data_IF_581718512486
#
_entry.id   IF_581718512486
#
_cell.length_a   1.000
_cell.length_b   1.000
_cell.length_c   1.000
_cell.angle_alpha   90.00
_cell.angle_beta   90.00
_cell.angle_gamma   90.00
#
_symmetry.space_group_name_H-M   'P 1'
#
loop_
_entity.id
_entity.type
_entity.pdbx_description
1 polymer ?
#
# COMPACT_ATOMS: atom_id res chain seq x y z
N UNK A 1 -14.03 -11.92 14.65
CA UNK A 1 -12.16 -12.01 14.67
C UNK A 1 -12.24 -10.76 14.42
N UNK A 2 -11.45 -9.85 15.10
CA UNK A 2 -10.90 -8.43 14.73
C UNK A 2 -9.03 -8.71 14.21
N UNK A 3 -8.83 -8.59 13.28
CA UNK A 3 -7.62 -8.88 12.38
C UNK A 3 -6.91 -7.55 12.87
N UNK A 4 -6.24 -8.02 13.49
CA UNK A 4 -5.68 -6.39 13.75
C UNK A 4 -4.09 -6.61 13.43
N UNK A 5 -3.43 -5.41 12.81
CA UNK A 5 -2.04 -4.96 12.34
C UNK A 5 -1.37 -5.78 13.38
N UNK A 6 -0.38 -6.50 12.93
CA UNK A 6 0.78 -6.87 13.97
C UNK A 6 1.34 -6.00 14.60
N UNK A 7 1.98 -6.16 15.91
CA UNK A 7 2.62 -5.33 16.52
C UNK A 7 1.96 -4.63 17.58
N UNK A 8 2.41 -3.81 18.57
CA UNK A 8 2.00 -3.46 19.79
C UNK A 8 0.76 -2.71 20.09
N UNK A 9 0.14 -1.98 20.91
CA UNK A 9 -1.11 -1.73 20.99
C UNK A 9 -1.46 -0.78 19.98
N UNK A 10 -2.41 -0.38 19.16
CA UNK A 10 -2.67 0.10 18.36
C UNK A 10 -3.01 2.08 19.18
N UNK A 11 -2.23 2.82 18.55
CA UNK A 11 -2.57 4.25 18.90
C UNK A 11 -3.56 4.63 18.27
N UNK A 12 -4.09 5.86 18.99
CA UNK A 12 -5.11 6.13 18.49
C UNK A 12 -4.95 7.48 17.10
N UNK A 13 -3.91 7.81 17.16
CA UNK A 13 -3.65 8.13 16.11
C UNK A 13 -2.87 7.46 14.96
N UNK A 14 -3.03 8.41 13.96
CA UNK A 14 -2.05 7.83 12.61
C UNK A 14 -1.57 8.71 11.57
N UNK A 15 0.10 8.96 11.75
CA UNK A 15 0.09 9.86 9.93
C UNK A 15 0.32 8.94 8.92
N UNK A 16 -0.72 9.27 7.97
CA UNK A 16 -0.87 8.17 6.49
C UNK A 16 0.09 9.36 5.65
N UNK A 17 1.34 9.00 5.30
CA UNK A 17 2.00 9.90 4.83
C UNK A 17 2.70 9.39 2.71
N UNK A 18 1.80 10.01 2.58
CA UNK A 18 2.15 9.77 0.45
C UNK A 18 3.92 10.79 0.18
N UNK A 19 4.02 10.40 -0.99
CA UNK A 19 5.65 10.55 -1.36
C UNK A 19 5.57 12.35 -1.97
N UNK A 20 4.53 12.79 -2.35
CA UNK A 20 4.14 14.40 -2.73
C UNK A 20 5.59 15.60 -1.91
N UNK A 21 5.57 16.77 -2.53
CA UNK A 21 6.28 17.30 -1.96
C UNK A 21 5.97 17.88 -0.73
N UNK A 22 4.64 17.87 -0.06
CA UNK A 22 4.37 18.03 1.23
C UNK A 22 4.90 17.55 2.10
N UNK A 23 5.55 16.27 1.84
CA UNK A 23 6.36 15.41 2.93
C UNK A 23 6.98 15.82 3.66
N UNK A 24 8.34 17.08 2.86
CA UNK A 24 9.32 17.77 3.20
C UNK A 24 8.39 19.05 4.16
N UNK A 25 7.48 19.12 4.58
CA UNK A 25 7.10 20.73 5.01
C UNK A 25 5.81 20.64 5.88
N UNK A 26 6.36 19.11 6.66
CA UNK A 26 5.28 18.82 7.69
C UNK A 26 5.84 19.88 8.75
N UNK A 27 4.95 20.42 9.43
CA UNK A 27 4.55 21.36 10.94
C UNK A 27 4.40 20.12 11.78
N UNK A 28 5.53 19.78 12.35
CA UNK A 28 5.43 18.38 13.44
C UNK A 28 4.97 18.96 14.53
N UNK A 29 4.69 20.29 14.87
CA UNK A 29 3.97 20.81 15.96
C UNK A 29 2.35 20.75 16.09
N UNK A 30 1.61 20.48 14.93
CA UNK A 30 0.29 19.49 14.54
C UNK A 30 0.20 18.28 14.58
N UNK A 31 1.20 17.68 14.90
CA UNK A 31 0.91 16.01 15.14
C UNK A 31 1.01 15.88 16.68
N UNK A 32 0.06 14.92 17.14
CA UNK A 32 -0.22 14.29 18.58
C UNK A 32 1.44 14.10 19.04
N UNK A 33 1.16 13.87 20.53
CA UNK A 33 2.49 13.15 20.76
C UNK A 33 2.73 11.85 20.55
N UNK A 34 1.50 10.48 20.60
CA UNK A 34 1.89 9.64 20.00
C UNK A 34 1.09 9.38 18.66
N UNK A 35 1.71 8.52 17.72
CA UNK A 35 1.02 8.27 16.47
C UNK A 35 1.60 7.28 15.79
N UNK A 36 0.76 6.36 15.37
CA UNK A 36 1.45 5.14 14.21
C UNK A 36 1.71 5.83 12.92
N UNK A 37 2.91 5.29 12.00
CA UNK A 37 2.97 5.56 10.85
C UNK A 37 2.56 5.15 9.12
N UNK A 38 1.64 5.36 8.71
CA UNK A 38 1.65 4.70 7.36
C UNK A 38 2.08 5.62 6.17
N UNK A 39 2.93 4.59 5.30
CA UNK A 39 4.09 4.84 4.31
C UNK A 39 3.38 3.98 2.62
N UNK A 40 3.26 4.63 1.56
CA UNK A 40 3.10 3.98 0.69
C UNK A 40 4.29 4.23 -0.26
N UNK A 41 4.14 3.21 -1.55
CA UNK A 41 4.75 2.92 -2.38
C UNK A 41 6.35 2.56 -1.80
N UNK A 42 6.83 4.06 -3.12
CA UNK A 42 8.48 4.54 -3.14
C UNK A 42 8.59 5.09 -2.10
N UNK A 43 8.67 5.04 -0.61
CA UNK A 43 8.64 6.16 0.12
C UNK A 43 10.03 6.38 1.02
N UNK A 44 10.53 5.07 0.57
CA UNK A 44 12.21 4.72 0.94
C UNK A 44 12.83 5.87 -0.34
N UNK A 45 12.64 6.05 -1.07
CA UNK A 45 13.35 7.27 -1.38
C UNK A 45 13.49 8.56 -1.30
N UNK A 46 12.95 8.95 -0.14
CA UNK A 46 12.97 10.20 0.46
C UNK A 46 14.58 9.91 1.01
N UNK A 47 15.18 11.63 1.02
CA UNK A 47 16.72 12.00 1.49
C UNK A 47 16.79 11.99 3.19
N UNK A 48 15.53 11.80 3.54
CA UNK A 48 15.54 12.14 5.12
C UNK A 48 14.48 11.33 5.78
N UNK A 49 14.49 10.61 7.27
CA UNK A 49 13.54 10.10 7.79
C UNK A 49 12.18 11.00 7.97
N UNK A 50 11.43 12.03 7.33
CA UNK A 50 10.44 12.55 7.42
C UNK A 50 9.85 12.36 8.50
N UNK A 51 9.23 11.05 8.55
CA UNK A 51 8.58 10.52 9.79
C UNK A 51 8.45 9.63 10.51
N UNK A 52 10.29 9.72 10.65
CA UNK A 52 11.07 8.37 11.48
C UNK A 52 10.79 7.16 10.81
N UNK A 53 11.57 6.06 11.26
CA UNK A 53 12.11 4.76 10.66
C UNK A 53 11.33 3.80 11.40
N UNK A 54 9.92 4.15 12.76
CA UNK A 54 9.31 3.26 12.78
C UNK A 54 8.12 3.35 12.41
N UNK A 55 7.52 2.01 11.14
CA UNK A 55 6.31 2.43 10.20
C UNK A 55 5.33 1.13 10.67
N UNK A 56 4.06 1.14 11.44
CA UNK A 56 3.16 0.47 11.32
C UNK A 56 2.64 -0.33 9.99
N UNK A 57 2.93 0.33 8.87
CA UNK A 57 2.38 -0.58 7.85
C UNK A 57 3.16 0.45 6.65
N UNK A 58 2.94 -0.50 5.81
CA UNK A 58 3.69 0.15 3.94
C UNK A 58 2.30 -0.44 3.57
N UNK A 59 2.03 0.18 2.47
CA UNK A 59 1.14 -0.23 1.32
C UNK A 59 1.60 0.06 -0.04
N UNK A 60 1.83 -0.71 -0.43
CA UNK A 60 2.17 -1.21 -2.39
C UNK A 60 0.85 -2.25 -3.40
N UNK A 61 0.96 -1.15 -4.14
CA UNK A 61 0.26 -1.44 -5.57
C UNK A 61 -0.05 -3.23 -6.30
N UNK A 62 -0.37 -3.75 -6.65
CA UNK A 62 -0.49 -5.02 -7.11
C UNK A 62 0.95 -5.60 -7.58
N UNK A 63 0.73 -4.12 -9.11
CA UNK A 63 1.74 -4.45 -10.19
C UNK A 63 3.23 -4.87 -9.53
N UNK A 64 3.58 -3.92 -8.69
CA UNK A 64 4.87 -3.69 -8.08
C UNK A 64 4.96 -4.59 -7.11
N UNK A 65 4.14 -5.15 -6.40
CA UNK A 65 4.06 -6.02 -4.79
C UNK A 65 5.37 -7.15 -4.34
N UNK A 66 5.76 -7.76 -5.80
CA UNK A 66 6.85 -8.50 -5.22
C UNK A 66 7.89 -7.76 -5.51
N UNK A 67 8.30 -7.18 -6.32
CA UNK A 67 9.75 -6.76 -6.12
C UNK A 67 9.72 -5.73 -4.93
N UNK A 68 8.45 -5.00 -4.57
CA UNK A 68 8.61 -4.07 -3.26
C UNK A 68 8.29 -4.76 -2.15
N UNK A 69 7.82 -5.75 -2.38
CA UNK A 69 8.10 -6.95 -1.21
C UNK A 69 9.61 -7.37 -1.01
N UNK A 70 10.08 -7.51 -1.66
CA UNK A 70 11.79 -8.14 -2.12
C UNK A 70 12.12 -6.80 -1.05
N UNK A 71 11.94 -5.44 -1.73
CA UNK A 71 12.60 -4.22 -1.13
C UNK A 71 12.70 -3.77 0.26
N UNK A 72 11.52 -4.10 0.85
CA UNK A 72 10.65 -4.34 2.05
C UNK A 72 11.76 -5.34 2.91
N UNK A 73 11.99 -6.24 2.52
CA UNK A 73 12.74 -7.13 3.39
C UNK A 73 14.17 -6.77 3.96
N UNK A 74 14.76 -6.44 2.59
CA UNK A 74 16.04 -5.68 2.87
C UNK A 74 16.33 -4.47 3.03
N UNK A 75 15.37 -3.22 3.09
CA UNK A 75 15.48 -2.50 3.86
C UNK A 75 15.41 -2.61 5.58
N UNK A 76 14.59 -3.83 6.26
CA UNK A 76 13.99 -4.33 7.75
C UNK A 76 15.85 -4.97 8.00
N UNK A 77 16.40 -5.64 6.65
CA UNK A 77 18.03 -6.21 7.00
C UNK A 77 18.78 -5.45 6.98
N UNK A 78 18.59 -4.26 6.34
CA UNK A 78 20.06 -3.19 6.45
C UNK A 78 19.35 -2.47 7.51
N UNK A 79 18.99 -2.24 8.73
CA UNK A 79 18.36 -1.09 9.78
C UNK A 79 17.80 0.18 8.89
N UNK A 80 17.53 -0.25 8.05
CA UNK A 80 16.85 1.43 7.15
C UNK A 80 15.73 1.92 8.45
N UNK A 81 14.65 0.64 8.00
CA UNK A 81 13.22 0.97 8.67
C UNK A 81 12.64 -0.32 9.17
N UNK A 82 12.08 0.15 10.64
CA UNK A 82 11.61 -0.76 11.31
C UNK A 82 9.84 -1.24 10.91
N UNK A 83 9.67 -2.54 10.05
CA UNK A 83 8.49 -2.62 9.23
C UNK A 83 7.28 -3.10 9.94
N UNK A 84 6.17 -3.23 10.73
CA UNK A 84 5.59 -4.32 11.03
C UNK A 84 4.29 -5.15 10.26
N UNK A 85 3.87 -4.20 9.40
CA UNK A 85 3.16 -4.75 8.31
C UNK A 85 3.15 -4.33 6.98
N UNK A 86 3.29 -5.52 5.70
CA UNK A 86 3.61 -4.98 4.45
C UNK A 86 2.53 -5.57 3.90
N UNK A 87 1.20 -4.37 3.63
CA UNK A 87 -0.11 -4.24 2.81
C UNK A 87 0.08 -4.22 1.27
N UNK A 88 -0.33 -5.24 0.63
CA UNK A 88 -1.18 -4.96 -1.17
C UNK A 88 -2.10 -4.11 -0.95
N UNK A 89 -2.26 -3.02 -1.38
CA UNK A 89 -3.55 -2.50 -2.15
C UNK A 89 -4.06 -3.38 -2.75
N UNK A 90 -5.55 -3.62 -2.58
CA UNK A 90 -6.36 -4.43 -3.62
C UNK A 90 -8.23 -4.18 -3.22
N UNK A 91 -8.58 -4.51 -4.33
CA UNK A 91 -10.24 -4.57 -4.03
C UNK A 91 -11.38 -5.55 -4.25
N UNK A 92 -12.30 -5.52 -4.30
CA UNK A 92 -13.21 -7.08 -4.09
C UNK A 92 -13.22 -7.23 -6.02
N UNK A 93 -12.98 -5.53 -6.99
CA UNK A 93 -13.48 -6.19 -8.18
C UNK A 93 -12.03 -5.87 -8.95
N UNK A 94 -11.68 -7.24 -8.86
CA UNK A 94 -10.14 -7.49 -9.67
C UNK A 94 -10.05 -7.82 -11.11
N UNK A 95 -9.56 -7.29 -11.99
CA UNK A 95 -9.16 -8.13 -13.32
C UNK A 95 -8.96 -9.59 -12.63
N UNK A 96 -9.10 -10.40 -14.09
CA UNK A 96 -8.75 -11.59 -13.86
C UNK A 96 -7.16 -11.88 -13.39
N UNK A 97 -6.76 -10.91 -13.74
CA UNK A 97 -5.22 -11.23 -13.73
C UNK A 97 -4.57 -11.11 -12.09
N UNK A 98 -5.31 -9.86 -11.21
CA UNK A 98 -5.72 -9.58 -9.61
C UNK A 98 -6.01 -10.71 -8.87
N UNK A 99 -7.28 -11.49 -9.76
CA UNK A 99 -8.03 -12.69 -8.46
C UNK A 99 -7.18 -13.05 -8.95
N UNK A 100 -6.17 -14.02 -9.59
CA UNK A 100 -5.21 -15.30 -9.32
C UNK A 100 -4.25 -14.58 -8.61
N UNK A 101 -4.20 -13.35 -8.34
CA UNK A 101 -3.24 -12.97 -7.64
C UNK A 101 -3.74 -13.35 -5.84
N UNK A 102 -4.29 -12.77 -5.89
CA UNK A 102 -5.79 -12.62 -4.85
C UNK A 102 -5.71 -13.82 -4.07
N UNK A 103 -5.90 -14.78 -5.23
CA UNK A 103 -6.16 -16.46 -4.53
C UNK A 103 -5.25 -17.23 -4.19
N UNK A 104 -3.93 -16.93 -4.40
CA UNK A 104 -2.25 -17.11 -4.67
C UNK A 104 -1.37 -16.31 -3.39
N UNK A 105 -2.45 -15.32 -2.87
CA UNK A 105 -1.71 -14.03 -2.03
C UNK A 105 -0.74 -14.53 -1.27
N UNK A 106 -1.76 -15.36 -0.19
CA UNK A 106 -0.73 -15.81 1.07
C UNK A 106 0.03 -17.00 1.15
N UNK A 107 -0.12 -18.15 -0.17
CA UNK A 107 1.74 -18.78 -0.98
C UNK A 107 2.74 -18.15 -0.86
N UNK A 108 2.41 -16.80 -1.47
CA UNK A 108 3.35 -16.46 -1.83
C UNK A 108 4.02 -15.46 -0.91
N UNK A 109 3.12 -14.69 -0.22
CA UNK A 109 3.53 -12.92 0.81
C UNK A 109 3.02 -13.59 2.43
N UNK A 110 3.24 -14.34 2.68
CA UNK A 110 2.97 -15.31 3.77
C UNK A 110 2.57 -14.33 5.24
N UNK A 111 3.95 -13.71 5.07
CA UNK A 111 3.98 -12.45 5.93
C UNK A 111 2.94 -10.81 6.04
N UNK A 112 2.98 -11.26 4.63
CA UNK A 112 1.73 -10.04 4.10
C UNK A 112 0.76 -9.52 4.36
N UNK A 113 -0.03 -8.66 4.33
CA UNK A 113 -1.62 -8.94 3.94
C UNK A 113 -2.23 -8.16 3.14
N UNK A 114 -2.97 -8.63 2.41
CA UNK A 114 -4.08 -8.46 1.29
C UNK A 114 -5.04 -7.45 2.21
N UNK A 115 -4.36 -6.11 1.63
CA UNK A 115 -5.39 -4.76 2.14
C UNK A 115 -6.81 -5.09 2.41
N UNK A 116 -7.06 -5.65 0.77
CA UNK A 116 -8.93 -5.55 1.25
C UNK A 116 -9.57 -6.74 2.19
N UNK A 117 -8.74 -8.34 1.97
CA UNK A 117 -9.49 -8.63 3.13
C UNK A 117 -9.38 -8.56 4.77
N UNK A 118 -7.92 -7.70 4.83
CA UNK A 118 -8.14 -7.42 6.22
C UNK A 118 -8.66 -6.56 6.36
N UNK A 119 -8.46 -5.24 5.70
CA UNK A 119 -9.03 -3.91 6.22
C UNK A 119 -10.32 -3.41 5.56
N UNK A 120 -10.33 -3.23 3.71
CA UNK A 120 -11.06 -2.25 3.19
C UNK A 120 -12.39 -2.82 3.10
N UNK A 121 -12.67 -4.73 3.34
CA UNK A 121 -14.12 -5.01 2.92
C UNK A 121 -15.09 -4.79 4.70
N UNK A 122 -14.57 -4.04 5.34
CA UNK A 122 -15.10 -3.80 6.81
C UNK A 122 -15.30 -2.47 6.59
N UNK A 123 -15.28 -1.51 5.59
CA UNK A 123 -15.93 -0.30 5.10
C UNK A 123 -17.16 -0.66 3.98
N UNK A 124 -18.06 -1.40 4.38
CA UNK A 124 -19.12 -2.10 3.42
C UNK A 124 -19.73 -1.55 2.62
N UNK A 125 -19.89 0.27 2.82
CA UNK A 125 -20.44 1.06 2.48
C UNK A 125 -19.80 1.82 1.25
N UNK A 126 -18.50 1.75 1.86
CA UNK A 126 -17.51 2.35 0.44
C UNK A 126 -16.77 1.03 -0.43
N UNK A 127 -16.73 0.00 -0.28
CA UNK A 127 -16.67 -1.11 -0.72
C UNK A 127 -17.55 -1.20 -1.89
N UNK A 128 -18.83 -0.79 -1.32
CA UNK A 128 -20.25 -1.41 -2.26
C UNK A 128 -20.30 0.28 -3.70
N UNK A 129 -19.84 1.45 -2.95
CA UNK A 129 -19.69 2.45 -3.57
C UNK A 129 -18.57 2.48 -4.69
N UNK A 130 -17.45 1.82 -4.36
CA UNK A 130 -16.02 1.48 -5.57
C UNK A 130 -16.72 0.24 -6.27
N UNK A 131 -17.52 -0.35 -5.84
CA UNK A 131 -17.32 -1.60 -6.78
C UNK A 131 -18.59 -1.27 -7.59
N UNK A 132 -19.52 -0.33 -7.52
CA UNK A 132 -20.57 0.34 -8.45
C UNK A 132 -19.78 1.10 -9.42
N UNK A 133 -18.85 1.87 -8.81
CA UNK A 133 -18.06 2.90 -9.60
C UNK A 133 -17.21 2.17 -11.11
N UNK A 134 -16.58 1.21 -10.20
CA UNK A 134 -15.67 -0.07 -11.36
C UNK A 134 -16.92 -0.45 -12.08
N UNK A 135 -17.85 -1.45 -11.36
CA UNK A 135 -18.65 -2.01 -12.54
C UNK A 135 -19.72 -1.65 -13.56
N UNK A 136 -20.32 -0.21 -12.97
CA UNK A 136 -21.33 0.48 -13.59
C UNK A 136 -20.77 1.82 -14.77
N UNK A 137 -19.75 2.69 -13.92
CA UNK A 137 -19.47 3.87 -14.71
C UNK A 137 -17.81 3.43 -15.72
N UNK A 138 -17.26 2.31 -15.90
CA UNK A 138 -16.87 1.93 -17.02
C UNK A 138 -15.29 2.74 -16.46
N UNK A 139 -15.21 3.91 -15.44
CA UNK A 139 -14.16 4.47 -14.93
C UNK A 139 -13.31 3.23 -13.95
N UNK A 140 -12.26 2.41 -14.38
CA UNK A 140 -11.68 2.03 -13.34
C UNK A 140 -10.40 3.41 -12.61
N UNK A 141 -11.57 4.16 -12.02
CA UNK A 141 -10.39 5.38 -11.03
C UNK A 141 -9.96 4.55 -10.03
N UNK A 142 -9.36 4.60 -10.02
CA UNK A 142 -8.72 3.57 -8.78
C UNK A 142 -8.25 4.89 -7.59
N UNK A 143 -8.38 4.94 -6.53
CA UNK A 143 -7.77 6.15 -5.33
C UNK A 143 -5.89 5.87 -5.59
N UNK A 144 -5.64 6.95 -4.99
CA UNK A 144 -4.55 7.00 -4.59
C UNK A 144 -3.87 6.07 -3.58
N UNK A 145 -2.45 5.23 -3.65
CA UNK A 145 -2.45 4.53 -2.69
C UNK A 145 -2.41 4.79 -0.90
N UNK A 146 -2.02 6.42 -1.18
CA UNK A 146 -2.47 7.42 0.27
C UNK A 146 -3.92 7.35 0.82
N UNK A 147 -5.26 7.69 -0.29
CA UNK A 147 -6.27 7.48 0.11
C UNK A 147 -6.31 6.15 0.80
N UNK A 148 -6.27 5.45 -0.34
CA UNK A 148 -6.96 3.56 0.35
C UNK A 148 -6.10 3.12 1.57
N UNK A 149 -4.53 4.05 1.88
CA UNK A 149 -4.16 3.19 3.23
C UNK A 149 -5.00 4.21 4.07
N UNK A 150 -5.31 5.81 3.76
CA UNK A 150 -6.81 6.36 5.17
C UNK A 150 -7.79 5.13 5.22
N UNK A 151 -8.26 5.05 4.10
CA UNK A 151 -9.79 3.79 4.50
C UNK A 151 -9.41 2.74 5.46
N UNK A 152 -7.95 2.13 5.29
CA UNK A 152 -7.35 0.84 5.89
C UNK A 152 -7.60 1.34 7.27
N UNK A 153 -6.83 2.98 7.38
CA UNK A 153 -6.69 3.25 8.94
C UNK A 153 -8.11 3.57 9.57
N UNK A 154 -9.04 4.18 9.08
CA UNK A 154 -10.65 3.93 9.39
C UNK A 154 -10.78 2.80 9.58
N UNK A 155 -10.94 1.89 8.70
CA UNK A 155 -11.11 0.39 8.92
C UNK A 155 -10.58 -0.38 9.99
N UNK A 156 -8.98 -0.12 10.54
CA UNK A 156 -8.85 -0.10 11.68
C UNK A 156 -9.03 0.40 12.95
N UNK A 157 -9.42 1.33 13.10
CA UNK A 157 -10.32 1.64 14.46
C UNK A 157 -9.73 3.39 14.96
N UNK A 158 -8.64 3.28 13.71
CA UNK A 158 -8.22 4.99 14.36
C UNK A 158 -8.42 5.69 14.43
N UNK A 159 -8.43 6.60 15.19
CA UNK A 159 -9.81 7.87 16.11
C UNK A 159 -9.05 9.37 14.78
N UNK A 160 -8.04 9.48 15.09
CA UNK A 160 -7.76 11.19 14.17
C UNK A 160 -6.65 10.36 13.11
N UNK A 161 -6.64 11.08 12.00
CA UNK A 161 -6.09 10.46 10.80
C UNK A 161 -5.12 11.67 10.57
N UNK A 162 -3.74 12.30 10.50
CA UNK A 162 -3.05 12.99 10.07
C UNK A 162 -2.25 12.29 8.90
N UNK A 163 -2.84 13.48 7.59
CA UNK A 163 -2.12 13.38 6.53
C UNK A 163 -1.09 14.08 5.54
N UNK A 164 0.18 13.75 5.22
CA UNK A 164 1.03 14.66 4.65
C UNK A 164 1.53 14.01 3.28
N UNK A 165 2.23 14.87 2.62
CA UNK A 165 3.10 14.09 0.88
C UNK A 165 2.26 13.85 -0.08
N UNK A 166 0.80 14.28 -0.01
CA UNK A 166 -0.29 14.35 -0.75
C UNK A 166 -1.13 15.20 -1.32
N UNK A 167 -0.45 15.69 -2.51
CA UNK A 167 -0.65 17.03 -3.12
C UNK A 167 -1.51 17.68 -3.69
N UNK A 168 -2.64 16.17 -4.19
CA UNK A 168 -4.08 16.53 -5.51
C UNK A 168 -3.74 17.50 -5.95
N UNK A 169 -3.25 18.52 -6.77
CA UNK A 169 -3.69 19.74 -7.33
C UNK A 169 -1.81 20.06 -8.53
N UNK A 170 -1.28 19.23 -8.73
CA UNK A 170 -0.37 19.28 -10.14
C UNK A 170 -0.79 18.71 -10.55
N UNK A 171 -0.98 19.57 -12.17
CA UNK A 171 -1.31 18.69 -13.54
C UNK A 171 0.05 17.40 -13.65
N UNK A 172 1.25 17.60 -13.05
CA UNK A 172 2.31 16.38 -12.68
C UNK A 172 2.45 16.06 -11.45
N UNK A 173 1.96 14.94 -11.10
CA UNK A 173 2.40 14.54 -9.75
C UNK A 173 4.06 14.64 -9.43
N UNK A 174 4.30 15.20 -8.49
CA UNK A 174 5.78 15.05 -8.35
C UNK A 174 5.82 14.58 -7.07
N UNK A 175 7.17 13.68 -6.76
CA UNK A 175 7.73 13.26 -5.65
C UNK A 175 8.49 14.01 -5.02
N UNK A 176 8.52 14.09 -3.63
CA UNK A 176 9.91 14.53 -2.61
C UNK A 176 10.89 14.53 -3.19
N UNK A 177 11.15 13.29 -3.70
CA UNK A 177 12.77 13.27 -4.34
C UNK A 177 13.00 14.14 -5.31
N UNK A 178 11.75 14.94 -6.10
CA UNK A 178 11.97 15.82 -7.56
C UNK A 178 11.75 14.60 -8.81
N UNK A 179 11.13 13.53 -8.88
CA UNK A 179 10.57 13.01 -9.54
C UNK A 179 9.34 13.14 -9.93
N UNK A 180 8.91 13.37 -11.53
CA UNK A 180 7.93 13.52 -11.72
C UNK A 180 7.03 12.26 -12.48
N UNK A 181 6.16 12.13 -12.03
CA UNK A 181 5.22 10.80 -12.13
C UNK A 181 4.49 11.47 -13.51
N UNK A 182 4.84 10.97 -14.72
CA UNK A 182 3.86 11.06 -15.88
C UNK A 182 2.70 9.77 -15.75
N UNK A 183 1.61 10.19 -14.44
CA UNK A 183 0.69 8.94 -14.36
C UNK A 183 -0.88 8.80 -15.97
N UNK A 184 -0.12 8.05 -15.99
CA UNK A 184 -1.49 7.61 -17.23
C UNK A 184 -2.88 7.86 -16.80
N UNK A 185 -3.85 8.43 -17.16
CA UNK A 185 -5.18 8.64 -17.34
C UNK A 185 -6.26 7.85 -16.14
N UNK A 186 -6.28 7.14 -15.28
CA UNK A 186 -6.53 6.73 -14.42
C UNK A 186 -7.02 7.23 -13.03
N UNK A 187 -6.28 8.30 -12.33
CA UNK A 187 -6.44 9.00 -11.44
C UNK A 187 -6.91 10.86 -11.08
N UNK A 188 -7.83 10.58 -10.38
CA UNK A 188 -8.78 12.13 -10.88
C UNK A 188 -8.37 12.72 -9.46
N UNK A 189 -7.66 13.70 -8.68
CA UNK A 189 -7.83 13.82 -7.44
C UNK A 189 -9.52 14.31 -6.45
N UNK A 190 -9.78 14.90 -7.73
CA UNK A 190 -11.55 14.61 -7.22
C UNK A 190 -11.94 13.76 -6.72
N UNK A 191 -11.25 12.53 -7.41
CA UNK A 191 -12.75 10.92 -7.23
C UNK A 191 -11.89 10.74 -5.16
N UNK A 192 -10.53 11.08 -5.38
CA UNK A 192 -9.69 11.04 -3.78
C UNK A 192 -10.51 12.02 -3.06
N UNK A 193 -10.89 13.13 -3.24
CA UNK A 193 -11.55 14.10 -2.71
C UNK A 193 -13.14 13.63 -1.95
N UNK A 194 -13.41 13.14 -2.70
CA UNK A 194 -15.11 12.40 -2.65
C UNK A 194 -14.79 11.30 -1.44
N UNK A 195 -13.85 10.43 -1.88
CA UNK A 195 -13.61 9.03 -0.60
C UNK A 195 -13.60 9.83 0.70
N UNK A 196 -12.41 10.90 0.67
CA UNK A 196 -12.30 11.46 1.68
C UNK A 196 -13.30 11.87 2.52
N UNK A 197 -14.02 12.77 1.80
CA UNK A 197 -15.27 13.41 2.30
C UNK A 197 -16.54 12.01 2.80
N UNK A 198 -16.30 10.83 2.22
CA UNK A 198 -17.21 9.53 2.22
C UNK A 198 -16.83 9.02 3.34
N UNK A 199 -15.42 9.20 4.10
CA UNK A 199 -14.81 8.96 5.07
C UNK A 199 -15.32 9.48 6.17
N UNK A 200 -15.03 11.07 6.01
CA UNK A 200 -15.65 11.82 7.04
C UNK A 200 -17.25 11.98 7.46
N UNK A 201 -18.09 11.40 6.28
CA UNK A 201 -19.71 11.77 6.86
C UNK A 201 -19.85 10.40 6.93
N UNK A 202 -19.58 9.28 6.34
CA UNK A 202 -20.05 7.96 6.71
C UNK A 202 -19.58 7.14 7.62
N UNK A 203 -18.60 7.70 7.93
CA UNK A 203 -17.41 6.52 9.21
C UNK A 203 -17.48 7.37 10.26
N UNK A 204 -17.57 8.74 10.27
CA UNK A 204 -17.39 10.10 11.24
C UNK A 204 -15.91 9.76 11.06
N UNK A 205 -14.67 9.70 10.53
CA UNK A 205 -13.47 9.71 10.34
C UNK A 205 -13.01 11.09 10.72
N UNK A 206 -11.91 11.36 11.46
CA UNK A 206 -11.32 12.91 12.00
C UNK A 206 -10.25 13.07 10.70
N UNK A 207 -10.08 13.77 9.73
CA UNK A 207 -9.14 13.63 9.26
C UNK A 207 -8.32 15.00 9.06
N UNK A 208 -7.09 14.83 8.92
CA UNK A 208 -6.73 16.36 9.06
C UNK A 208 -5.51 16.69 8.35
N UNK A 209 -4.73 17.59 7.63
CA UNK A 209 -3.41 18.37 7.20
C UNK A 209 -2.86 18.39 8.07
N UNK A 210 -1.38 17.99 7.60
CA UNK A 210 -0.49 18.82 9.28
C UNK A 210 0.64 19.17 7.87
N UNK A 211 0.53 19.52 6.89
CA UNK A 211 1.54 20.29 5.90
C UNK A 211 0.48 21.66 5.74
N UNK A 212 0.96 23.31 6.20
CA UNK A 212 0.50 24.12 6.31
C UNK A 212 0.70 24.64 4.73
N UNK A 213 1.38 24.84 3.62
CA UNK A 213 1.38 25.00 2.40
C UNK A 213 1.00 23.72 1.57
N UNK A 214 0.10 23.11 1.76
CA UNK A 214 -0.42 21.79 0.68
C UNK A 214 -1.28 22.13 0.23
N UNK A 215 -1.46 22.22 -1.21
CA UNK A 215 -3.05 22.29 -1.81
C UNK A 215 -3.81 21.90 -1.12
N UNK A 216 -3.65 20.61 -0.65
CA UNK A 216 -4.72 19.61 0.52
C UNK A 216 -5.74 20.15 1.24
N UNK A 217 -4.66 21.57 1.72
CA UNK A 217 -5.35 22.43 2.79
C UNK A 217 -7.08 23.04 2.06
N UNK A 218 -7.28 22.87 0.58
CA UNK A 218 -8.29 23.46 0.02
C UNK A 218 -9.92 22.46 0.63
N UNK A 219 -9.36 21.25 0.75
CA UNK A 219 -10.10 20.45 0.61
C UNK A 219 -10.03 19.74 2.16
N UNK A 220 -9.08 19.48 2.34
CA UNK A 220 -8.98 18.94 4.39
C UNK A 220 -8.87 19.91 5.12
N UNK A 221 -9.45 19.67 6.51
CA UNK A 221 -8.95 21.04 7.33
C UNK A 221 -7.38 20.47 8.19
N UNK A 222 -6.18 21.67 8.30
CA UNK A 222 -5.53 21.94 8.48
C UNK A 222 -5.54 21.74 9.82
N UNK A 223 -5.27 20.66 10.73
CA UNK A 223 -4.68 20.65 12.11
C UNK A 223 -3.94 21.45 12.77
N UNK A 224 -4.70 21.89 14.30
CA UNK A 224 -4.31 22.97 15.14
C UNK A 224 -3.12 22.65 15.58
N UNK A 225 -2.12 23.30 15.86
CA UNK A 225 -1.32 23.04 16.61
C UNK A 225 -1.49 22.50 18.23
N UNK A 226 -1.08 21.48 18.43
CA UNK A 226 -1.10 20.89 19.68
C UNK A 226 0.09 20.91 20.43
N UNK A 227 1.42 21.27 19.91
CA UNK A 227 2.50 21.36 20.52
C UNK A 227 3.64 21.62 20.12
N UNK A 228 3.61 23.59 20.01
CA UNK A 228 4.37 24.29 19.78
C UNK A 228 6.17 24.20 19.60
N UNK A 229 6.06 23.65 20.79
CA UNK A 229 7.71 23.48 21.02
C UNK A 229 7.97 22.28 20.07
N UNK A 230 7.27 21.32 20.06
CA UNK A 230 7.63 20.21 19.59
C UNK A 230 8.73 20.25 18.03
N UNK A 231 9.93 20.20 18.22
CA UNK A 231 11.25 20.17 17.17
C UNK A 231 10.81 18.41 16.49
N UNK A 232 11.22 17.93 15.28
CA UNK A 232 11.17 16.19 15.26
C UNK A 232 12.65 16.56 14.88
N UNK A 233 13.81 15.99 15.08
CA UNK A 233 15.31 15.73 14.45
C UNK A 233 15.31 15.07 13.59
N UNK A 234 15.08 15.61 12.30
CA UNK A 234 15.06 14.66 10.93
C UNK A 234 16.57 14.57 10.86
N UNK A 235 16.58 12.99 11.38
CA UNK A 235 18.20 11.91 10.65
C UNK A 235 18.19 12.05 9.19
N UNK A 236 19.12 12.19 8.48
CA UNK A 236 19.35 11.77 7.19
C UNK A 236 19.65 10.35 6.82
N UNK A 237 19.41 10.20 5.74
CA UNK A 237 19.31 8.98 5.14
C UNK A 237 21.14 8.88 4.47
N UNK A 238 21.70 7.52 5.12
CA UNK A 238 23.05 7.45 4.59
C UNK A 238 22.96 7.11 2.89
N UNK A 239 23.98 7.42 2.28
CA UNK A 239 24.44 7.36 0.95
C UNK A 239 24.30 6.15 0.39
N UNK A 240 24.62 5.19 1.36
CA UNK A 240 24.34 3.76 0.78
C UNK A 240 22.91 3.08 1.10
N UNK A 241 21.76 3.98 1.39
CA UNK A 241 20.29 3.97 1.51
C UNK A 241 19.62 3.21 0.57
N UNK A 242 18.74 2.23 0.40
CA UNK A 242 18.35 1.90 -0.67
C UNK A 242 17.30 3.06 -1.23
N UNK A 243 17.28 3.88 -2.23
CA UNK A 243 16.85 4.61 -2.74
C UNK A 243 16.04 4.18 -4.55
N UNK A 244 16.17 3.15 -4.74
CA UNK A 244 15.48 2.65 -6.01
C UNK A 244 14.63 1.12 -5.25
N UNK A 245 14.18 0.71 -6.17
CA UNK A 245 13.08 -0.77 -6.10
C UNK A 245 14.16 -1.60 -6.68
N UNK A 246 14.59 -2.49 -5.12
CA UNK A 246 15.24 -3.94 -5.50
C UNK A 246 14.29 -4.39 -6.58
N UNK A 247 15.18 -5.13 -7.66
CA UNK A 247 15.05 -6.13 -8.76
C UNK A 247 15.40 -7.46 -8.12
N UNK A 248 14.39 -8.84 -7.72
CA UNK A 248 14.64 -9.80 -7.68
C UNK A 248 15.35 -10.73 -8.95
N UNK A 249 16.62 -11.21 -8.50
CA UNK A 249 17.35 -11.59 -9.67
C UNK A 249 16.50 -12.45 -11.20
N UNK A 250 16.71 -12.48 -12.07
CA UNK A 250 15.43 -12.71 -13.25
C UNK A 250 15.11 -13.95 -13.15
N UNK A 251 15.59 -14.98 -12.96
CA UNK A 251 15.40 -16.38 -12.78
C UNK A 251 14.42 -16.79 -11.36
N UNK A 252 14.32 -15.76 -10.43
CA UNK A 252 13.65 -15.62 -9.45
C UNK A 252 12.35 -15.30 -9.78
N UNK A 253 12.29 -14.10 -10.11
CA UNK A 253 11.06 -13.68 -11.53
C UNK A 253 10.29 -14.45 -11.81
N UNK A 254 10.99 -14.92 -13.12
CA UNK A 254 10.04 -16.19 -13.82
C UNK A 254 10.18 -17.35 -13.50
N UNK A 255 10.22 -17.19 -12.31
CA UNK A 255 9.67 -18.52 -11.64
C UNK A 255 8.69 -18.29 -10.80
N UNK A 256 8.44 -17.07 -10.08
CA UNK A 256 6.93 -16.47 -9.87
C UNK A 256 6.27 -16.49 -11.14
N UNK A 257 6.48 -15.63 -12.12
CA UNK A 257 5.50 -15.75 -13.21
C UNK A 257 4.91 -16.99 -14.08
N UNK A 258 5.69 -17.85 -13.31
CA UNK A 258 5.60 -19.19 -14.27
C UNK A 258 4.80 -20.10 -13.30
N UNK A 259 5.39 -19.66 -11.94
CA UNK A 259 3.76 -19.91 -10.86
C UNK A 259 2.64 -19.28 -11.07
N UNK A 260 2.42 -17.99 -11.53
CA UNK A 260 0.89 -17.31 -11.58
C UNK A 260 0.54 -18.22 -12.42
N UNK A 261 0.68 -18.50 -13.86
CA UNK A 261 1.05 -18.92 -15.41
C UNK A 261 0.28 -20.30 -15.31
N UNK A 262 0.88 -20.81 -14.51
CA UNK A 262 0.66 -22.60 -13.39
C UNK A 262 -0.70 -22.46 -12.48
N UNK A 263 -1.05 -21.57 -12.25
CA UNK A 263 -2.32 -20.92 -11.45
C UNK A 263 -3.34 -20.84 -12.06
N UNK A 264 -2.92 -20.53 -13.69
CA UNK A 264 -4.46 -19.95 -14.70
C UNK A 264 -5.12 -21.63 -15.23
N UNK A 265 -6.54 -21.92 -14.10
CA UNK A 265 -6.94 -23.24 -15.08
C UNK A 265 -7.05 -23.44 -16.18
N UNK A 266 -6.88 -23.12 -16.97
CA UNK A 266 -6.69 -24.01 -18.50
C UNK A 266 -5.35 -23.94 -18.79
N UNK A 267 -4.34 -23.45 -18.62
CA UNK A 267 -2.72 -23.39 -18.97
C UNK A 267 -3.02 -24.37 -17.68
N UNK A 268 -3.18 -24.76 -16.80
CA UNK A 268 -2.75 -26.00 -15.81
C UNK A 268 -3.82 -27.45 -16.51
N UNK A 269 -4.60 -26.86 -16.91
CA UNK A 269 -5.37 -28.15 -17.50
C UNK A 269 -4.40 -28.74 -18.70
N UNK A 270 -4.25 -27.48 -19.72
CA UNK A 270 -3.05 -28.06 -20.80
C UNK A 270 -1.90 -28.65 -20.27
N UNK A 271 -1.54 -27.53 -19.62
CA UNK A 271 0.16 -28.46 -18.66
C UNK A 271 0.10 -29.91 -18.10
N UNK A 272 -1.34 -30.16 -17.16
CA UNK A 272 -1.94 -31.24 -16.93
C UNK A 272 -1.96 -32.27 -18.06
N UNK A 273 -2.71 -32.36 -19.26
CA UNK A 273 -2.45 -33.28 -19.67
C UNK A 273 -1.04 -33.11 -20.55
N UNK A 274 -0.19 -32.55 -20.85
CA UNK A 274 1.02 -32.52 -21.49
C UNK A 274 1.72 -33.35 -20.42
N UNK A 275 1.81 -33.29 -19.34
CA UNK A 275 2.28 -34.01 -18.36
C UNK A 275 1.91 -35.20 -18.10
N UNK A 276 0.57 -35.42 -17.71
CA UNK A 276 0.22 -36.74 -17.79
C UNK A 276 0.77 -38.05 -18.35
N UNK A 277 1.41 -38.57 -19.59
CA UNK A 277 1.85 -39.41 -20.39
C UNK A 277 3.09 -39.72 -19.63
N UNK A 278 3.93 -38.21 -19.07
CA UNK A 278 5.54 -38.90 -18.10
C UNK A 278 4.71 -39.06 -16.94
N UNK A 279 4.01 -38.99 -16.34
CA UNK A 279 3.56 -39.18 -15.04
C UNK A 279 2.82 -40.80 -14.96
N UNK A 280 2.26 -41.11 -15.94
CA UNK A 280 1.71 -42.37 -15.84
C UNK A 280 2.78 -43.29 -15.84
N UNK A 281 3.82 -43.06 -16.74
CA UNK A 281 5.12 -43.70 -17.17
C UNK A 281 5.59 -43.74 -15.60
N UNK A 282 5.94 -43.14 -15.13
CA UNK A 282 6.43 -43.00 -14.13
C UNK A 282 5.89 -43.92 -12.80
N UNK A 283 4.40 -43.63 -12.84
CA UNK A 283 3.43 -44.22 -11.40
C UNK A 283 3.40 -45.83 -12.34
N UNK A 284 3.45 -45.94 -13.57
CA UNK A 284 3.49 -47.53 -14.12
C UNK A 284 4.93 -48.21 -14.52
N UNK A 285 5.51 -47.48 -14.11
CA UNK A 285 6.93 -48.16 -14.34
C UNK A 285 6.86 -49.04 -12.77
N UNK A 286 7.16 -50.19 -12.69
CA UNK A 286 7.69 -50.82 -11.92
C UNK A 286 8.63 -51.33 -10.90
N UNK A 287 9.68 -49.77 -10.58
CA UNK A 287 10.20 -49.25 -10.27
C UNK A 287 10.64 -48.74 -8.56
N UNK A 288 8.83 -48.96 -8.50
CA UNK A 288 8.26 -48.06 -7.05
C UNK A 288 7.67 -48.94 -6.51
N UNK A 289 7.41 -50.34 -7.05
CA UNK A 289 6.54 -51.49 -6.39
C UNK A 289 7.84 -52.17 -5.87
N UNK A 290 8.55 -51.98 -4.73
CA UNK A 290 9.35 -52.71 -3.69
C UNK A 290 9.28 -51.95 -2.50
#
# INVERSE_FOLDING_TARGET
MQIRLKGGALKNAVLVAGNGPSLKKIDYARLPSEYDVFRSNQFYTEDKYYTGKKIKAIFHTVDFFFDEYFTSHEMVKNNEYQIENIVCKMYNFASRKEKIFQENFKFFFPSALNGYDNFFYKLKELSAKVDFDACYLGSRIEMLTGTYAIACAVACGYKEIYIAGMDFCDEIYSYADGRNIDECCLHHANYDIEILNFLRDVYNAKIFSVCPDSSINKYILLHDVQNPSKTLEIETKSQNSIKTRLMPNKNLRNRYKRIYLEANPFINLFYGFLRTPRALKHYLSSKFYR
#
